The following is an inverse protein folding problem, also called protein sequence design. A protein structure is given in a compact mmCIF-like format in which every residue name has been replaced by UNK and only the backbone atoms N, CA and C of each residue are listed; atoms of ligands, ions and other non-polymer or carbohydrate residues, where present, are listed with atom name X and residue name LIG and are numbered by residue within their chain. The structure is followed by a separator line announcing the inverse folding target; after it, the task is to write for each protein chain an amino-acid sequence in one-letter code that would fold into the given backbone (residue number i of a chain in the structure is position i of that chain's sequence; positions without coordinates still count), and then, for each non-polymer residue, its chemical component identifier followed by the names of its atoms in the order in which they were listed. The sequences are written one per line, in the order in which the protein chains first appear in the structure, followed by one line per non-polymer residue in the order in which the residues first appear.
data_IF_592622957616
#
_entry.id   IF_592622957616
#
_cell.length_a   1.000
_cell.length_b   1.000
_cell.length_c   1.000
_cell.angle_alpha   90.00
_cell.angle_beta   90.00
_cell.angle_gamma   90.00
#
_symmetry.space_group_name_H-M   'P 1'
#
loop_
_entity.id
_entity.type
_entity.pdbx_description
1 polymer ?
#
# COMPACT_ATOMS: atom_id res chain seq x y z
N UNK A 1 -22.23 11.77 1.11
CA UNK A 1 -21.35 10.32 1.58
C UNK A 1 -20.40 10.67 2.26
N UNK A 2 -20.42 10.10 3.48
CA UNK A 2 -18.97 10.50 4.82
C UNK A 2 -18.05 9.10 5.09
N UNK A 3 -16.62 8.90 4.80
CA UNK A 3 -16.24 7.87 5.16
C UNK A 3 -16.71 7.23 6.07
N UNK A 4 -17.76 7.99 6.78
CA UNK A 4 -18.53 7.39 8.81
C UNK A 4 -18.95 6.61 7.80
N UNK A 5 -20.00 6.80 6.48
CA UNK A 5 -21.45 5.86 6.20
C UNK A 5 -20.70 4.72 5.68
N UNK A 6 -19.17 4.63 5.26
CA UNK A 6 -18.74 3.34 4.86
C UNK A 6 -18.20 2.03 5.87
N UNK A 7 -18.23 3.02 7.26
CA UNK A 7 -18.16 2.17 8.26
C UNK A 7 -19.66 0.85 8.84
N UNK A 8 -20.65 1.47 8.01
CA UNK A 8 -21.54 0.98 8.21
C UNK A 8 -22.11 -0.36 6.89
N UNK A 9 -21.17 -0.10 5.99
CA UNK A 9 -21.04 -1.21 4.59
C UNK A 9 -20.35 -2.85 4.92
N UNK A 10 -20.67 -3.98 5.63
CA UNK A 10 -20.35 -4.81 6.03
C UNK A 10 -18.98 -5.18 5.03
N UNK A 11 -19.08 -5.12 3.67
CA UNK A 11 -18.23 -5.74 2.82
C UNK A 11 -16.96 -4.75 3.54
N UNK A 12 -16.89 -3.21 3.14
CA UNK A 12 -15.99 -2.90 3.04
C UNK A 12 -15.21 -2.78 4.78
N UNK A 13 -15.90 -3.03 6.19
CA UNK A 13 -15.69 -3.40 7.08
C UNK A 13 -15.11 -4.57 6.82
N UNK A 14 -15.56 -5.93 6.58
CA UNK A 14 -14.68 -7.33 5.94
C UNK A 14 -13.23 -6.87 5.69
N UNK A 15 -13.18 -6.16 4.74
CA UNK A 15 -12.33 -5.96 3.35
C UNK A 15 -11.00 -4.92 4.70
N UNK A 16 -11.66 -4.12 5.21
CA UNK A 16 -10.74 -3.13 6.18
C UNK A 16 -9.88 -4.34 7.23
N UNK A 17 -10.97 -4.45 7.74
CA UNK A 17 -10.37 -5.75 8.78
C UNK A 17 -9.32 -6.82 8.42
N UNK A 18 -9.43 -7.25 6.88
CA UNK A 18 -8.20 -8.10 6.41
C UNK A 18 -7.13 -7.51 6.15
N UNK A 19 -7.48 -6.17 5.88
CA UNK A 19 -6.20 -5.45 5.52
C UNK A 19 -5.59 -5.07 7.27
N UNK A 20 -5.84 -4.44 8.10
CA UNK A 20 -5.41 -4.64 9.25
C UNK A 20 -4.92 -6.01 10.01
N UNK A 21 -5.21 -7.15 9.77
CA UNK A 21 -4.42 -8.75 9.78
C UNK A 21 -3.33 -8.88 8.61
N UNK A 22 -3.56 -8.06 7.52
CA UNK A 22 -2.15 -8.45 6.64
C UNK A 22 -1.38 -7.60 7.04
N UNK A 23 -1.82 -6.47 7.40
CA UNK A 23 -0.45 -5.05 7.97
C UNK A 23 0.12 -5.51 8.94
N UNK A 24 -0.64 -5.89 9.96
CA UNK A 24 0.04 -6.73 11.65
C UNK A 24 1.56 -8.03 11.00
N UNK A 25 0.35 -8.68 10.23
CA UNK A 25 1.28 -9.52 10.17
C UNK A 25 2.38 -9.19 9.43
N UNK A 26 2.24 -8.22 8.38
CA UNK A 26 3.62 -7.56 7.71
C UNK A 26 4.90 -7.32 8.75
N UNK A 27 4.10 -6.27 9.52
CA UNK A 27 4.72 -5.53 10.61
C UNK A 27 5.85 -6.75 10.98
N UNK A 28 4.90 -7.62 12.10
CA UNK A 28 5.46 -8.92 12.85
C UNK A 28 6.77 -9.57 12.42
N UNK A 29 6.51 -9.98 10.86
CA UNK A 29 7.73 -10.29 9.92
C UNK A 29 8.87 -9.31 9.60
N UNK A 30 8.53 -7.85 9.42
CA UNK A 30 9.54 -6.97 9.36
C UNK A 30 10.25 -6.70 10.44
N UNK A 31 9.99 -6.74 11.85
CA UNK A 31 10.44 -6.71 12.89
C UNK A 31 11.42 -8.00 13.33
N UNK A 32 10.90 -9.26 12.77
CA UNK A 32 11.95 -10.48 12.67
C UNK A 32 12.96 -10.17 11.95
N UNK A 33 12.97 -9.77 10.63
CA UNK A 33 13.63 -9.68 9.82
C UNK A 33 14.74 -8.44 10.22
N UNK A 34 14.45 -7.51 10.39
CA UNK A 34 14.95 -6.28 11.50
C UNK A 34 16.20 -7.16 12.82
N UNK A 35 15.66 -8.15 13.77
CA UNK A 35 16.01 -8.86 15.00
C UNK A 35 17.39 -9.65 13.82
N UNK A 36 17.03 -10.49 13.10
CA UNK A 36 17.98 -11.06 12.38
C UNK A 36 19.05 -10.07 12.22
N UNK A 37 18.87 -9.41 11.40
CA UNK A 37 19.86 -8.27 10.71
C UNK A 37 20.92 -7.32 12.02
N UNK A 38 19.99 -7.58 13.12
CA UNK A 38 20.84 -6.89 14.02
C UNK A 38 21.99 -7.75 14.91
N UNK A 39 21.17 -9.08 14.81
CA UNK A 39 21.86 -10.35 15.01
C UNK A 39 23.63 -10.90 14.56
N UNK A 40 23.71 -9.96 13.40
CA UNK A 40 24.40 -10.23 12.34
C UNK A 40 24.12 -11.15 11.08
N UNK A 41 23.07 -11.33 11.22
CA UNK A 41 22.37 -12.77 10.29
C UNK A 41 22.09 -11.45 8.93
N UNK A 42 22.47 -12.22 7.71
CA UNK A 42 22.44 -11.84 6.16
C UNK A 42 20.97 -11.53 6.31
N UNK A 43 20.50 -10.57 5.18
CA UNK A 43 18.88 -10.52 4.99
C UNK A 43 18.58 -11.43 3.60
N UNK A 44 19.36 -11.75 2.78
CA UNK A 44 19.29 -12.91 2.17
C UNK A 44 18.29 -12.62 0.77
N UNK A 45 16.88 -13.68 0.60
CA UNK A 45 16.18 -13.57 -0.09
C UNK A 45 15.24 -13.12 0.62
N UNK A 46 14.87 -12.95 2.02
CA UNK A 46 13.56 -12.44 2.55
C UNK A 46 13.34 -11.09 2.51
N UNK A 47 14.58 -10.18 2.00
CA UNK A 47 13.95 -8.81 1.40
C UNK A 47 13.59 -8.44 0.12
N UNK A 48 13.44 -9.68 -1.06
CA UNK A 48 12.67 -10.10 -1.92
C UNK A 48 11.05 -10.10 -1.56
N UNK A 49 10.96 -11.27 -0.10
CA UNK A 49 9.46 -11.20 0.26
C UNK A 49 8.90 -10.13 0.73
N UNK A 50 10.10 -9.09 1.75
CA UNK A 50 9.44 -7.89 2.24
C UNK A 50 8.77 -7.03 0.83
N UNK A 51 9.91 -6.81 -0.11
CA UNK A 51 9.77 -5.89 -1.28
C UNK A 51 8.35 -5.87 -2.04
N UNK A 52 7.77 -7.64 -2.10
CA UNK A 52 6.65 -8.30 -3.06
C UNK A 52 5.61 -7.79 -1.84
N UNK A 53 5.19 -8.14 -0.38
CA UNK A 53 4.28 -8.18 0.10
C UNK A 53 3.73 -6.67 0.79
N UNK A 54 5.35 -5.91 0.55
CA UNK A 54 4.99 -3.90 1.02
C UNK A 54 4.45 -3.50 0.24
N UNK A 55 4.72 -3.61 -1.45
CA UNK A 55 4.13 -3.33 -2.38
C UNK A 55 2.59 -3.45 -3.17
N UNK A 56 2.31 -5.21 -2.81
CA UNK A 56 0.77 -5.22 -2.70
C UNK A 56 -0.39 -4.72 -1.44
N UNK A 57 0.39 -4.73 -0.38
CA UNK A 57 -0.20 -4.38 1.12
C UNK A 57 -0.64 -2.91 0.51
N UNK A 58 0.68 -2.24 -0.04
CA UNK A 58 0.10 -0.95 -0.06
C UNK A 58 -1.20 -0.33 -1.42
N UNK A 59 -0.86 -1.14 -2.06
CA UNK A 59 -1.96 -1.41 -3.10
C UNK A 59 -3.43 -1.24 -2.94
N UNK A 60 -3.65 -2.11 -1.90
CA UNK A 60 -4.63 -2.92 -0.88
C UNK A 60 -5.29 -1.63 -0.40
N UNK A 61 -4.02 -0.43 0.49
CA UNK A 61 -4.24 -0.18 1.54
C UNK A 61 -5.25 0.73 0.62
N UNK A 62 -4.31 1.28 -1.05
CA UNK A 62 -4.30 2.83 -1.36
C UNK A 62 -5.99 2.69 -2.02
N UNK A 63 -6.23 1.16 -2.48
CA UNK A 63 -7.68 0.41 -2.91
C UNK A 63 -8.85 1.01 -1.94
N UNK A 64 -8.96 0.85 -0.82
CA UNK A 64 -9.55 1.00 0.21
C UNK A 64 -9.71 2.53 0.61
N UNK A 65 -8.75 3.22 0.08
CA UNK A 65 -8.66 4.72 0.82
C UNK A 65 -9.68 5.39 -0.18
N UNK A 66 -9.18 4.58 -1.96
CA UNK A 66 -10.27 5.52 -2.98
C UNK A 66 -11.84 4.54 -2.48
N UNK A 67 -11.51 3.33 -2.21
CA UNK A 67 -13.13 3.10 -2.14
C UNK A 67 -13.78 4.34 -0.56
N UNK A 68 -13.48 4.46 0.44
CA UNK A 68 -14.02 5.28 1.03
C UNK A 68 -14.00 6.70 1.43
N UNK A 69 -13.50 7.09 0.03
CA UNK A 69 -13.53 8.88 -0.39
C UNK A 69 -14.52 8.62 -1.63
N UNK A 70 -15.40 7.63 -2.68
CA UNK A 70 -15.79 7.54 -3.11
C UNK A 70 -15.93 8.54 -4.68
N UNK A 71 -16.77 9.28 -5.36
CA UNK A 71 -16.86 10.38 -5.76
C UNK A 71 -16.51 11.48 -5.73
N UNK A 72 -15.93 11.49 -4.51
CA UNK A 72 -15.06 12.49 -3.63
C UNK A 72 -13.39 12.63 -4.73
N UNK A 73 -12.93 11.21 -4.60
CA UNK A 73 -11.73 10.91 -4.88
C UNK A 73 -11.45 10.85 -6.65
N UNK A 74 -12.56 11.03 -7.22
CA UNK A 74 -12.52 11.22 -8.76
C UNK A 74 -12.30 12.66 -9.43
N UNK A 75 -12.42 13.69 -9.04
CA UNK A 75 -11.98 15.01 -9.54
C UNK A 75 -10.66 15.35 -10.02
N UNK A 76 -9.98 15.44 -10.27
CA UNK A 76 -8.57 15.96 -10.95
C UNK A 76 -8.43 17.04 -9.99
N UNK A 77 -7.35 17.65 -9.03
CA UNK A 77 -7.27 18.72 -7.90
C UNK A 77 -5.51 19.22 -7.89
N UNK A 78 -5.12 18.79 -8.85
CA UNK A 78 -3.55 19.19 -9.00
C UNK A 78 -2.91 20.35 -8.01
N UNK A 79 -4.09 21.65 -8.13
CA UNK A 79 -3.81 22.66 -6.86
C UNK A 79 -4.01 22.49 -5.85
N UNK A 80 -4.68 21.81 -5.42
CA UNK A 80 -5.19 21.68 -3.95
C UNK A 80 -3.62 21.77 -3.16
N UNK A 81 -2.87 21.20 -3.69
CA UNK A 81 -1.74 21.10 -3.27
C UNK A 81 -0.41 21.97 -3.82
N UNK A 82 -0.93 23.18 -4.26
CA UNK A 82 0.26 23.99 -4.88
C UNK A 82 0.35 25.24 -3.49
N UNK A 83 1.53 24.93 -3.08
CA UNK A 83 2.15 25.81 -2.62
C UNK A 83 2.74 26.89 -2.76
N UNK A 84 2.48 28.70 -2.15
CA UNK A 84 1.76 28.62 -1.27
C UNK A 84 0.48 28.84 -0.86
N UNK A 85 -0.06 28.93 -1.98
CA UNK A 85 -1.75 29.27 -1.99
C UNK A 85 -2.54 27.81 -2.83
N UNK A 86 -2.66 26.89 -1.84
CA UNK A 86 -3.36 25.82 -1.89
C UNK A 86 -5.08 26.23 -2.40
N UNK A 87 -5.75 24.99 -3.10
CA UNK A 87 -6.98 25.55 -3.69
C UNK A 87 -7.66 24.44 -2.30
N UNK A 88 -9.19 25.30 -1.90
CA UNK A 88 -10.01 24.69 -1.18
C UNK A 88 -10.56 23.09 -1.87
N UNK A 89 -9.93 22.00 -1.18
CA UNK A 89 -10.24 20.72 -2.03
C UNK A 89 -11.91 20.39 -1.92
N UNK A 90 -12.58 19.77 -3.35
CA UNK A 90 -13.77 19.18 -3.58
C UNK A 90 -13.36 18.30 -2.92
N UNK A 91 -14.81 17.98 -1.53
CA UNK A 91 -14.17 16.82 -0.68
C UNK A 91 -12.99 16.98 0.56
N UNK A 92 -12.55 16.07 1.39
CA UNK A 92 -11.42 15.96 2.24
C UNK A 92 -10.60 15.92 1.53
N UNK A 93 -9.24 16.35 2.22
CA UNK A 93 -7.65 16.37 1.89
C UNK A 93 -7.28 15.03 1.37
N UNK A 94 -7.74 13.75 1.90
CA UNK A 94 -7.63 12.84 1.88
C UNK A 94 -8.21 12.20 0.31
N UNK A 95 -9.73 12.79 0.18
CA UNK A 95 -9.83 12.44 -1.23
C UNK A 95 -9.43 12.91 -2.58
N UNK A 96 -8.66 13.90 -2.51
CA UNK A 96 -7.84 15.13 -3.18
C UNK A 96 -6.61 13.98 -3.92
N UNK A 97 -6.00 13.58 -2.71
CA UNK A 97 -5.03 12.75 -2.97
C UNK A 97 -5.23 11.42 -3.06
N UNK A 98 -6.24 10.66 -2.98
CA UNK A 98 -6.73 9.44 -3.17
C UNK A 98 -6.23 8.95 -4.64
N UNK A 99 -6.85 9.29 -5.42
CA UNK A 99 -6.93 8.99 -6.76
C UNK A 99 -5.54 8.68 -7.38
N UNK A 100 -4.74 10.72 -7.58
CA UNK A 100 -3.13 10.24 -7.85
C UNK A 100 -2.34 9.04 -7.22
N UNK A 101 -2.51 9.04 -5.58
CA UNK A 101 -2.08 7.92 -4.73
C UNK A 101 -1.93 6.73 -5.73
N UNK A 102 -3.03 6.18 -5.56
CA UNK A 102 -3.14 5.28 -6.34
C UNK A 102 -2.96 4.80 -7.58
N UNK A 103 -2.86 5.89 -8.33
CA UNK A 103 -2.68 5.68 -9.72
C UNK A 103 -1.06 5.34 -9.74
N UNK A 104 -0.21 6.57 -8.93
CA UNK A 104 1.17 6.03 -8.87
C UNK A 104 1.60 5.06 -8.07
N UNK A 105 0.65 4.26 -7.11
CA UNK A 105 1.57 2.58 -6.39
C UNK A 105 1.01 2.03 -7.47
N UNK A 106 0.28 1.93 -8.74
CA UNK A 106 0.19 0.90 -9.56
C UNK A 106 2.08 0.30 -10.28
N UNK A 107 2.91 1.49 -10.09
CA UNK A 107 4.22 1.37 -10.31
C UNK A 107 5.21 1.02 -9.08
N UNK A 108 4.61 0.89 -7.96
CA UNK A 108 5.34 0.16 -6.93
C UNK A 108 5.49 -1.71 -7.05
N UNK A 109 4.67 -2.18 -7.94
CA UNK A 109 5.17 -3.28 -8.16
C UNK A 109 5.99 -3.66 -9.79
N UNK A 110 6.49 -2.64 -10.14
CA UNK A 110 7.17 -2.42 -11.27
C UNK A 110 8.99 -2.14 -10.77
N UNK A 111 8.75 -0.99 -10.12
CA UNK A 111 10.44 -0.23 -9.87
C UNK A 111 10.72 -0.93 -8.95
N UNK A 112 12.29 -0.61 -8.28
CA UNK A 112 13.15 -1.24 -7.33
C UNK A 112 13.18 -2.88 -7.93
N UNK A 113 13.26 -3.16 -9.08
CA UNK A 113 12.69 -4.70 -9.47
C UNK A 113 11.61 -5.50 -9.37
N UNK A 114 10.77 -5.50 -10.49
CA UNK A 114 9.62 -5.91 -10.64
C UNK A 114 9.31 -7.26 -9.53
N UNK A 115 7.62 -7.38 -8.95
CA UNK A 115 7.52 -8.45 -8.26
C UNK A 115 7.64 -9.96 -8.96
N UNK A 116 7.54 -9.96 -10.39
CA UNK A 116 8.17 -10.65 -11.18
C UNK A 116 9.30 -11.38 -10.96
N UNK A 117 10.41 -10.28 -11.10
CA UNK A 117 11.64 -10.28 -10.40
C UNK A 117 12.11 -10.88 -9.34
N UNK A 118 11.80 -10.20 -8.51
CA UNK A 118 11.59 -10.62 -6.89
C UNK A 118 11.29 -12.33 -6.80
N UNK A 119 10.23 -12.89 -7.14
CA UNK A 119 9.51 -14.52 -7.22
C UNK A 119 10.37 -15.12 -8.07
N UNK A 120 11.40 -14.60 -9.01
CA UNK A 120 12.00 -15.53 -9.64
C UNK A 120 13.76 -15.77 -9.10
N UNK A 121 14.15 -14.56 -8.16
CA UNK A 121 14.91 -14.52 -7.03
C UNK A 121 14.46 -15.44 -6.14
N UNK A 122 13.39 -15.69 -5.51
CA UNK A 122 13.30 -16.46 -4.20
C UNK A 122 13.22 -17.72 -5.03
N UNK A 123 12.34 -18.23 -6.34
CA UNK A 123 12.61 -19.39 -6.83
C UNK A 123 13.65 -19.66 -7.20
N UNK A 124 14.62 -19.25 -7.42
CA UNK A 124 15.85 -20.11 -7.60
C UNK A 124 16.90 -20.39 -6.68
N UNK A 125 17.04 -19.32 -5.63
CA UNK A 125 17.85 -19.33 -4.72
C UNK A 125 16.96 -20.49 -3.77
N UNK A 126 15.73 -20.60 -3.13
CA UNK A 126 15.50 -21.48 -2.30
C UNK A 126 15.03 -22.21 -2.65
N UNK A 127 14.58 -22.63 -3.73
CA UNK A 127 13.56 -24.04 -4.48
C UNK A 127 14.86 -24.49 -5.50
N UNK A 128 15.88 -23.83 -6.03
CA UNK A 128 16.84 -24.15 -6.93
C UNK A 128 16.44 -24.65 -8.22
N UNK A 129 15.13 -23.98 -8.51
CA UNK A 129 14.56 -24.09 -10.15
C UNK A 129 15.00 -22.75 -11.17
#
# INVERSE_FOLDING_TARGET
MCIRDRLSDDDYVAALSNLEIELESYVAFENRVFASVAAGESVGTVSSVLKIRRTELRQHIDTLVLQAVDHYGLPYQPKVRDFPHPQTPIGSETAATAMPRYLNDRAATIYAGSNEIQRNILAKRELGL
#
